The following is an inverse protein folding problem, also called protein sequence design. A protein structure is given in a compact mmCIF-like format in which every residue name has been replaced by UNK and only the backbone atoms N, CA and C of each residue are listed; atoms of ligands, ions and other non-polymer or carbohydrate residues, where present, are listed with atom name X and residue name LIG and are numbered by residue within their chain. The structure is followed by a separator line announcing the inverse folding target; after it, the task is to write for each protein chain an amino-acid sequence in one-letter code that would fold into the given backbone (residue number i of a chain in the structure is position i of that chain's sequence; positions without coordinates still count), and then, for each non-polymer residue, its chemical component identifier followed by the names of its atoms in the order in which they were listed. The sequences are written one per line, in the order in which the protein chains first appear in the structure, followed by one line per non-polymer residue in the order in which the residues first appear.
data_IF_984813081445
#
_entry.id   IF_984813081445
#
_cell.length_a   1.000
_cell.length_b   1.000
_cell.length_c   1.000
_cell.angle_alpha   90.00
_cell.angle_beta   90.00
_cell.angle_gamma   90.00
#
_symmetry.space_group_name_H-M   'P 1'
#
loop_
_entity.id
_entity.type
_entity.pdbx_description
1 polymer ?
#
# COMPACT_ATOMS: atom_id res chain seq x y z
N UNK A 1 -1.16 -4.66 -0.38
CA UNK A 1 -1.17 -3.92 -1.62
C UNK A 1 -0.38 -3.45 -2.92
N UNK A 2 -0.89 -3.64 -4.17
CA UNK A 2 0.45 -4.01 -4.77
C UNK A 2 -0.04 -2.55 -5.88
N UNK A 3 0.70 -1.62 -6.31
CA UNK A 3 0.67 -0.94 -7.50
C UNK A 3 1.94 -0.76 -8.31
N UNK A 4 2.12 -1.31 -9.16
CA UNK A 4 3.25 -1.09 -10.36
C UNK A 4 3.07 -0.19 -10.83
N UNK A 5 3.84 1.09 -10.58
CA UNK A 5 3.79 2.55 -10.69
C UNK A 5 5.04 2.98 -10.35
N UNK A 6 6.24 3.58 -11.71
CA UNK A 6 7.07 4.14 -11.39
C UNK A 6 7.01 5.81 -10.50
N UNK A 7 5.69 6.28 -10.86
CA UNK A 7 5.21 6.88 -10.16
C UNK A 7 4.79 7.17 -8.79
N UNK A 8 5.91 7.48 -8.16
CA UNK A 8 5.96 7.10 -6.17
C UNK A 8 4.78 8.23 -5.55
N UNK A 9 5.14 9.56 -6.03
CA UNK A 9 3.83 10.49 -5.86
C UNK A 9 2.51 9.80 -6.21
N UNK A 10 2.32 9.06 -7.28
CA UNK A 10 0.94 8.69 -7.34
C UNK A 10 0.47 7.27 -6.34
N UNK A 11 1.48 6.62 -5.75
CA UNK A 11 1.61 5.54 -5.40
C UNK A 11 0.91 5.48 -3.74
N UNK A 12 1.81 6.95 -3.16
CA UNK A 12 1.63 7.47 -2.33
C UNK A 12 1.05 7.95 -1.63
N UNK A 13 -0.07 8.86 -3.21
CA UNK A 13 -1.50 9.00 -2.88
C UNK A 13 -2.51 8.36 -2.55
N UNK A 14 -2.64 7.20 -3.68
CA UNK A 14 -3.36 5.91 -3.23
C UNK A 14 -3.57 5.36 -2.37
N UNK A 15 -1.89 4.75 -2.28
CA UNK A 15 -1.68 4.27 -0.97
C UNK A 15 -2.31 4.70 0.40
N UNK A 16 -1.98 5.80 0.89
CA UNK A 16 -2.91 6.86 1.94
C UNK A 16 -4.33 6.72 1.96
N UNK A 17 -4.99 7.22 0.62
CA UNK A 17 -6.66 6.81 0.74
C UNK A 17 -7.18 5.12 0.45
N UNK A 18 -5.88 4.09 0.05
CA UNK A 18 -6.91 2.56 0.72
C UNK A 18 -6.26 2.35 2.03
N UNK A 19 -5.50 2.93 2.94
CA UNK A 19 -4.73 2.62 3.71
C UNK A 19 -5.29 3.48 5.18
N UNK A 20 -5.75 4.21 5.02
CA UNK A 20 -6.37 5.23 6.40
C UNK A 20 -7.22 4.47 6.99
N UNK A 21 -8.36 3.98 6.55
CA UNK A 21 -9.30 3.74 7.07
C UNK A 21 -8.89 2.09 7.91
N UNK A 22 -8.27 1.52 7.68
CA UNK A 22 -7.20 -0.32 8.15
C UNK A 22 -6.29 0.71 9.34
N UNK A 23 -5.41 1.48 9.02
CA UNK A 23 -4.43 2.51 10.15
C UNK A 23 -5.33 2.88 11.12
N UNK A 24 -6.37 3.51 10.89
CA UNK A 24 -7.08 3.83 12.35
C UNK A 24 -8.02 3.19 12.41
N UNK A 25 -8.62 1.90 12.42
CA UNK A 25 -9.56 0.88 12.91
C UNK A 25 -8.79 0.55 14.15
N UNK A 26 -9.54 0.24 15.33
CA UNK A 26 -9.14 0.15 16.66
C UNK A 26 -8.18 -1.05 16.83
N UNK A 27 -8.12 -2.50 16.23
CA UNK A 27 -7.19 -3.40 16.14
C UNK A 27 -5.88 -2.93 15.62
N UNK A 28 -6.27 -2.23 14.32
CA UNK A 28 -4.64 -1.98 13.15
C UNK A 28 -4.00 -0.92 14.14
N UNK A 29 -4.38 -0.01 15.25
CA UNK A 29 -4.22 1.02 15.66
C UNK A 29 -3.20 0.69 17.21
N UNK A 30 -4.05 -0.04 17.46
CA UNK A 30 -3.29 -0.96 18.33
C UNK A 30 -2.01 -1.50 18.02
N UNK A 31 -2.46 -2.39 17.06
CA UNK A 31 -0.79 -3.11 16.31
C UNK A 31 -0.09 -2.51 16.03
N UNK A 32 0.11 -1.04 15.34
CA UNK A 32 0.96 -0.10 14.88
C UNK A 32 1.54 0.23 16.18
N UNK A 33 0.63 0.67 17.57
CA UNK A 33 0.99 1.12 18.36
C UNK A 33 2.00 -0.03 18.99
N UNK A 34 1.76 -1.22 19.78
CA UNK A 34 2.77 -2.07 19.75
C UNK A 34 4.09 -2.13 18.65
N UNK A 35 3.88 -2.07 17.43
CA UNK A 35 5.25 -1.66 16.60
C UNK A 35 6.03 -0.73 17.13
N UNK A 36 5.75 0.22 17.98
CA UNK A 36 6.20 0.98 18.50
C UNK A 36 6.18 2.44 17.34
N UNK A 37 4.88 2.49 16.61
CA UNK A 37 4.45 3.50 15.51
C UNK A 37 3.47 4.19 16.16
N UNK A 38 3.13 4.96 17.29
CA UNK A 38 2.79 5.41 18.33
C UNK A 38 2.53 7.08 17.98
N UNK A 39 3.66 7.18 18.10
CA UNK A 39 4.23 8.67 17.50
C UNK A 39 4.57 9.34 16.00
N UNK A 40 4.41 8.42 15.64
CA UNK A 40 3.74 8.59 13.82
C UNK A 40 2.23 8.45 13.18
N UNK A 41 1.62 8.08 13.99
CA UNK A 41 0.45 7.79 13.49
C UNK A 41 -0.86 8.46 14.72
N UNK A 42 0.20 9.42 15.74
CA UNK A 42 -0.80 10.54 17.09
C UNK A 42 -1.85 10.93 15.52
N UNK A 43 -0.82 12.02 14.95
CA UNK A 43 -1.50 13.26 14.37
C UNK A 43 -2.93 12.57 12.99
N UNK A 44 -2.77 11.09 12.46
CA UNK A 44 -3.82 10.71 11.77
C UNK A 44 -4.93 10.35 12.75
N UNK A 45 -4.81 9.66 13.61
CA UNK A 45 -5.23 8.75 14.70
C UNK A 45 -6.32 9.88 15.56
N UNK A 46 -6.08 11.07 15.49
CA UNK A 46 -6.19 12.52 16.19
C UNK A 46 -7.67 12.91 15.21
N UNK A 47 -7.03 13.06 14.09
CA UNK A 47 -8.32 13.61 12.78
C UNK A 47 -9.18 12.81 12.65
N UNK A 48 -9.09 11.30 12.73
CA UNK A 48 -9.71 10.36 12.46
C UNK A 48 -10.29 10.14 13.44
N UNK A 49 -10.23 10.68 14.48
CA UNK A 49 -11.37 10.39 16.15
C UNK A 49 -12.49 12.20 16.11
N UNK A 50 -11.98 12.93 15.26
CA UNK A 50 -12.41 14.39 15.02
C UNK A 50 -13.31 13.85 13.80
N UNK A 51 -13.65 12.70 13.15
CA UNK A 51 -14.27 12.45 12.03
C UNK A 51 -14.05 12.86 10.69
N UNK A 52 -12.60 13.62 10.53
CA UNK A 52 -11.64 13.99 9.01
C UNK A 52 -10.72 13.00 8.69
N UNK A 53 -11.64 11.91 7.78
CA UNK A 53 -10.66 11.13 7.28
C UNK A 53 -9.66 11.66 5.84
N UNK A 54 -9.72 12.83 5.49
CA UNK A 54 -8.88 13.35 4.59
C UNK A 54 -8.11 13.76 5.13
N UNK A 55 -7.99 14.47 6.16
CA UNK A 55 -6.81 15.14 7.67
C UNK A 55 -6.00 13.73 7.78
N UNK A 56 -6.58 12.95 8.30
CA UNK A 56 -5.98 11.65 9.06
C UNK A 56 -5.37 10.90 7.52
N UNK A 57 -5.57 10.77 6.61
CA UNK A 57 -4.91 10.01 5.52
C UNK A 57 -3.58 10.84 5.06
N UNK A 58 -3.65 12.27 5.20
CA UNK A 58 -2.65 13.24 4.93
C UNK A 58 -1.94 13.48 5.93
N UNK A 59 -2.06 13.07 7.10
CA UNK A 59 -0.96 13.37 8.43
C UNK A 59 -0.44 11.67 8.56
N UNK A 60 -0.47 10.43 7.46
CA UNK A 60 0.24 9.29 7.52
C UNK A 60 1.51 9.47 6.58
N UNK A 61 2.63 10.02 7.47
CA UNK A 61 3.71 9.79 6.80
C UNK A 61 4.13 9.13 5.36
N UNK A 62 5.12 9.28 4.18
CA UNK A 62 5.29 8.75 2.65
C UNK A 62 6.24 7.64 3.03
N UNK A 63 6.85 7.70 4.03
CA UNK A 63 7.73 6.66 4.56
C UNK A 63 6.98 5.09 5.24
N UNK A 64 5.86 5.49 5.77
CA UNK A 64 4.77 4.22 6.60
C UNK A 64 4.02 4.07 5.15
N UNK A 65 3.58 4.59 4.53
CA UNK A 65 3.21 4.09 2.94
C UNK A 65 4.31 3.12 2.05
N UNK A 66 5.21 3.46 1.89
CA UNK A 66 6.40 2.79 1.47
C UNK A 66 6.58 1.67 2.19
N UNK A 67 6.61 1.40 3.30
CA UNK A 67 6.73 -0.42 4.21
C UNK A 67 5.09 -0.92 4.56
N UNK A 68 4.40 -0.31 3.79
CA UNK A 68 3.29 -1.30 3.79
C UNK A 68 2.74 -1.58 2.46
N UNK A 69 2.49 -0.30 1.31
CA UNK A 69 2.31 -0.43 -0.29
C UNK A 69 3.37 -1.30 -1.21
N UNK A 70 3.60 -2.10 -1.59
CA UNK A 70 4.53 -2.58 -2.45
C UNK A 70 4.19 -1.73 -3.68
N UNK A 71 5.19 -0.36 -3.92
CA UNK A 71 5.04 0.25 -5.62
C UNK A 71 6.50 0.47 -6.09
N UNK A 72 6.70 0.64 -7.39
CA UNK A 72 7.58 0.55 -8.04
C UNK A 72 7.40 0.17 -9.50
N UNK A 73 8.81 0.17 -10.43
CA UNK A 73 8.08 -0.73 -11.47
C UNK A 73 7.88 -2.20 -11.44
N UNK A 74 7.28 -2.62 -12.49
CA UNK A 74 6.93 -4.27 -12.44
C UNK A 74 8.01 -5.01 -11.37
N UNK A 75 9.37 -4.74 -12.34
CA UNK A 75 10.41 -5.65 -11.27
C UNK A 75 10.87 -5.77 -10.76
N UNK A 76 10.84 -4.22 -9.30
CA UNK A 76 10.63 -4.18 -8.33
C UNK A 76 9.74 -5.26 -7.16
N UNK A 77 8.30 -4.40 -7.86
CA UNK A 77 7.18 -4.84 -7.16
C UNK A 77 7.07 -6.63 -7.81
N UNK A 78 8.08 -6.98 -8.03
CA UNK A 78 7.79 -9.05 -8.71
C UNK A 78 9.04 -9.31 -7.23
N UNK A 79 10.40 -8.67 -7.91
CA UNK A 79 11.48 -8.65 -6.84
C UNK A 79 11.04 -8.59 -5.00
N UNK A 80 9.99 -7.58 -4.71
CA UNK A 80 9.46 -7.35 -3.14
C UNK A 80 8.66 -8.73 -2.79
N UNK A 81 7.62 -9.28 -4.24
CA UNK A 81 6.41 -10.25 -3.50
C UNK A 81 7.31 -11.28 -3.79
N UNK A 82 8.08 -11.43 -4.35
CA UNK A 82 9.73 -12.93 -4.10
C UNK A 82 10.10 -12.70 -2.65
N UNK A 83 10.66 -12.19 -1.92
CA UNK A 83 11.33 -11.97 -0.74
C UNK A 83 10.07 -12.52 0.59
N UNK A 84 8.82 -12.18 0.04
CA UNK A 84 7.80 -12.43 0.89
C UNK A 84 7.86 -14.62 0.51
N UNK A 85 7.73 -14.57 -0.76
CA UNK A 85 7.56 -16.04 -1.08
C UNK A 85 8.93 -16.94 -0.18
N UNK A 86 10.12 -16.17 -0.74
CA UNK A 86 11.39 -16.68 -0.16
C UNK A 86 11.51 -16.53 1.50
N UNK A 87 10.52 -15.59 2.37
CA UNK A 87 9.79 -15.77 3.82
C UNK A 87 9.31 -17.14 3.98
N UNK A 88 8.64 -17.78 3.24
CA UNK A 88 7.87 -19.10 3.40
C UNK A 88 6.25 -18.99 3.53
N UNK A 89 6.20 -17.83 2.80
CA UNK A 89 4.74 -17.26 2.53
C UNK A 89 4.21 -18.45 1.03
N UNK A 90 3.44 -19.38 1.04
CA UNK A 90 3.30 -20.32 -0.21
C UNK A 90 2.51 -19.98 -1.43
N UNK A 91 1.53 -18.78 -0.89
CA UNK A 91 0.25 -18.09 -1.66
C UNK A 91 -0.07 -16.58 -1.40
N UNK A 92 0.67 -15.79 -2.24
CA UNK A 92 0.70 -14.00 -2.46
C UNK A 92 -0.32 -13.60 -2.89
N UNK A 93 -2.02 -13.08 -1.91
CA UNK A 93 -2.92 -12.87 -2.51
C UNK A 93 -3.31 -11.09 -2.95
N UNK A 94 -2.60 -11.00 -4.04
CA UNK A 94 -2.04 -9.61 -4.10
C UNK A 94 -3.61 -8.26 -4.18
N UNK A 95 -3.65 -7.73 -4.03
CA UNK A 95 -4.69 -6.62 -3.95
C UNK A 95 -4.05 -5.00 -4.65
N UNK A 96 -3.89 -5.40 -5.93
CA UNK A 96 -3.74 -5.02 -7.41
C UNK A 96 -4.54 -3.70 -7.38
N UNK A 97 -3.24 -2.61 -7.15
CA UNK A 97 -4.39 -1.16 -7.67
C UNK A 97 -4.09 -0.73 -8.92
N UNK A 98 -4.94 0.10 -9.55
CA UNK A 98 -4.62 0.78 -10.96
C UNK A 98 -3.12 1.66 -11.13
N UNK A 99 -2.63 1.77 -11.61
CA UNK A 99 -1.16 2.56 -12.69
C UNK A 99 -1.23 2.73 -13.16
N UNK A 100 -1.14 4.37 -13.66
CA UNK A 100 -1.28 4.65 -15.09
C UNK A 100 -0.87 4.38 -16.35
N UNK A 101 0.48 3.47 -15.84
CA UNK A 101 1.07 2.47 -16.79
C UNK A 101 0.64 2.00 -17.85
N UNK A 102 -0.53 1.22 -16.80
CA UNK A 102 -1.05 -0.02 -17.50
C UNK A 102 -2.34 0.49 -18.11
N UNK A 103 -2.53 1.24 -18.05
CA UNK A 103 -4.38 1.84 -18.78
C UNK A 103 -5.43 1.77 -17.63
N UNK A 104 -6.46 1.71 -18.00
CA UNK A 104 -7.91 1.79 -17.33
C UNK A 104 -8.95 0.51 -17.71
N UNK A 105 -9.96 0.24 -17.12
CA UNK A 105 -10.51 -0.89 -17.38
C UNK A 105 -10.11 -2.53 -17.34
N UNK A 106 -10.76 -3.38 -17.61
CA UNK A 106 -10.54 -4.65 -17.79
C UNK A 106 -8.96 -4.83 -18.18
N UNK A 107 -8.32 -4.49 -19.50
CA UNK A 107 -7.40 -4.35 -20.17
C UNK A 107 -5.96 -4.03 -19.60
N UNK A 108 -6.20 -3.09 -18.86
CA UNK A 108 -5.72 -2.19 -18.21
C UNK A 108 -4.83 -3.22 -16.68
N UNK A 109 -6.35 -3.69 -16.11
CA UNK A 109 -6.06 -4.70 -14.72
C UNK A 109 -5.02 -5.84 -15.64
N UNK A 110 -5.39 -6.18 -16.79
CA UNK A 110 -4.81 -7.71 -16.99
C UNK A 110 -3.45 -7.39 -17.67
N UNK A 111 -3.10 -6.16 -17.72
CA UNK A 111 -1.75 -5.96 -18.46
C UNK A 111 -0.96 -5.24 -17.36
N UNK A 112 -1.44 -4.96 -16.27
CA UNK A 112 -1.17 -5.02 -14.58
C UNK A 112 -0.48 -6.36 -14.26
N UNK A 113 -1.58 -7.15 -14.18
CA UNK A 113 -1.41 -8.90 -13.88
C UNK A 113 -0.59 -9.45 -14.83
N UNK A 114 -0.20 -9.06 -15.83
CA UNK A 114 0.90 -9.89 -16.69
C UNK A 114 1.91 -8.99 -16.34
N UNK A 115 2.24 -7.76 -15.84
CA UNK A 115 3.32 -7.24 -15.68
C UNK A 115 3.86 -8.22 -14.46
N UNK A 116 3.29 -8.43 -13.25
CA UNK A 116 3.57 -9.01 -12.09
C UNK A 116 3.58 -10.47 -12.28
N UNK A 117 3.51 -11.03 -13.31
CA UNK A 117 3.30 -12.87 -13.28
C UNK A 117 4.87 -12.60 -13.19
N UNK A 118 5.12 -13.85 -11.93
CA UNK A 118 6.62 -14.63 -12.05
C UNK A 118 7.10 -14.79 -13.02
N UNK A 119 8.28 -14.19 -13.20
CA UNK A 119 8.98 -14.41 -14.09
C UNK A 119 9.63 -16.41 -14.50
N UNK A 120 9.27 -16.53 -15.71
CA UNK A 120 9.54 -18.07 -15.93
C UNK A 120 11.28 -18.21 -15.63
#
# INVERSE_FOLDING_TARGET
YVCPTRDRTYARRLGRRMLVGILNARTYAAFHAWLGRADVLDASWRAWAEGDPERAAAAVPDELVDDLLIHGDPEECRAHIARFVAAGIDTPFLHLLPAPETGTGPQGVLTALRALAPAR
#
